data_IF_266262777479
#
_entry.id   IF_266262777479
#
_cell.length_a   1.000
_cell.length_b   1.000
_cell.length_c   1.000
_cell.angle_alpha   90.00
_cell.angle_beta   90.00
_cell.angle_gamma   90.00
#
_symmetry.space_group_name_H-M   'P 1'
#
loop_
_entity.id
_entity.type
_entity.pdbx_description
1 polymer ?
#
# COMPACT_ATOMS: atom_id res chain seq x y z
N UNK A 1 -19.13 -3.38 3.41
CA UNK A 1 -18.67 -2.89 4.42
C UNK A 1 -17.39 -2.14 4.07
N UNK A 2 -16.92 -1.28 4.67
CA UNK A 2 -15.92 -0.09 4.22
C UNK A 2 -14.74 -0.50 4.09
N UNK A 3 -14.00 -0.60 2.99
CA UNK A 3 -12.52 -1.27 2.38
C UNK A 3 -11.43 -0.57 2.96
N UNK A 4 -11.53 0.55 4.61
CA UNK A 4 -10.72 1.84 4.72
C UNK A 4 -10.73 1.57 6.07
N UNK A 5 -9.35 1.07 6.35
CA UNK A 5 -9.37 0.97 8.33
C UNK A 5 -8.09 2.06 8.20
N UNK A 6 -8.06 2.87 9.41
CA UNK A 6 -7.64 3.84 10.03
C UNK A 6 -7.40 4.15 11.16
N UNK A 7 -6.13 4.65 11.93
CA UNK A 7 -6.11 4.68 12.92
C UNK A 7 -6.19 6.82 13.31
N UNK A 8 -7.25 6.88 13.30
CA UNK A 8 -7.45 8.28 12.50
C UNK A 8 -7.03 9.41 14.30
N UNK A 9 -6.71 9.15 14.99
CA UNK A 9 -5.99 9.66 16.69
C UNK A 9 -4.10 9.52 16.01
N UNK A 10 -4.09 8.90 15.62
CA UNK A 10 -2.77 8.61 15.55
C UNK A 10 -2.53 9.54 14.40
N UNK A 11 -2.83 9.47 13.02
CA UNK A 11 -2.85 9.97 11.71
C UNK A 11 -2.73 11.60 12.04
N UNK A 12 -3.90 12.10 12.68
CA UNK A 12 -4.38 13.41 12.92
C UNK A 12 -2.88 14.09 13.77
N UNK A 13 -2.47 13.35 15.13
CA UNK A 13 -1.45 13.80 15.61
C UNK A 13 -0.19 13.40 14.73
N UNK A 14 0.27 12.51 13.66
CA UNK A 14 1.13 13.15 12.57
C UNK A 14 1.29 13.96 11.84
N UNK A 15 0.00 14.84 11.52
CA UNK A 15 -0.30 15.40 10.40
C UNK A 15 0.01 16.86 11.23
N UNK A 16 -0.44 16.90 12.74
CA UNK A 16 -0.45 17.96 13.76
C UNK A 16 1.73 18.44 13.87
N UNK A 17 2.33 17.31 14.24
CA UNK A 17 4.23 17.15 14.37
C UNK A 17 4.20 17.74 13.16
N UNK A 18 4.25 16.70 12.08
CA UNK A 18 4.89 17.06 10.76
C UNK A 18 4.30 17.98 9.79
N UNK A 19 3.44 18.29 9.43
CA UNK A 19 2.86 19.31 8.96
C UNK A 19 2.64 20.60 9.88
N UNK A 20 2.10 21.19 10.76
CA UNK A 20 1.58 21.51 11.39
C UNK A 20 0.44 22.39 10.82
N UNK A 21 -0.42 21.33 10.25
CA UNK A 21 -2.17 22.03 10.13
C UNK A 21 -2.75 21.91 11.51
N UNK A 22 -3.60 22.55 11.74
CA UNK A 22 -4.83 22.22 12.96
C UNK A 22 -5.82 22.12 12.32
N UNK A 23 -6.22 22.10 11.24
CA UNK A 23 -7.91 21.50 10.78
C UNK A 23 -7.45 19.63 10.58
N UNK A 24 -6.55 18.83 11.13
CA UNK A 24 -6.25 17.75 9.68
C UNK A 24 -7.60 17.01 9.82
N UNK A 25 -8.55 17.32 10.27
CA UNK A 25 -9.73 16.49 10.81
C UNK A 25 -10.33 16.62 9.33
N UNK A 26 -10.30 18.04 8.48
CA UNK A 26 -11.07 17.97 7.49
C UNK A 26 -10.36 16.71 6.30
N UNK A 27 -8.84 17.40 6.38
CA UNK A 27 -8.02 16.88 4.95
C UNK A 27 -8.69 15.16 5.43
N UNK A 28 -8.55 14.48 6.66
CA UNK A 28 -8.53 13.07 6.81
C UNK A 28 -9.91 12.58 6.69
N UNK A 29 -10.88 13.26 6.46
CA UNK A 29 -12.16 12.78 5.96
C UNK A 29 -12.98 12.82 5.03
N UNK A 30 -11.38 14.21 3.92
CA UNK A 30 -11.96 14.04 2.74
C UNK A 30 -10.87 12.62 1.97
N UNK A 31 -9.87 12.73 2.11
CA UNK A 31 -8.86 11.14 2.07
C UNK A 31 -9.62 9.83 2.02
N UNK A 32 -10.02 9.77 3.27
CA UNK A 32 -11.29 8.59 3.95
C UNK A 32 -12.24 8.58 2.93
N UNK A 33 -13.28 9.50 2.16
CA UNK A 33 -14.54 9.72 1.80
C UNK A 33 -14.03 9.50 0.54
N UNK A 34 -12.92 10.57 0.06
CA UNK A 34 -12.65 10.10 -1.77
C UNK A 34 -12.11 9.06 -1.53
N UNK A 35 -11.05 7.76 -0.99
CA UNK A 35 -11.04 6.33 -1.10
C UNK A 35 -12.47 5.63 -0.83
N UNK A 36 -13.45 5.60 0.24
CA UNK A 36 -14.08 4.87 0.27
C UNK A 36 -15.25 5.02 -1.09
N UNK A 37 -15.46 6.10 -1.40
CA UNK A 37 -16.61 6.38 -2.54
C UNK A 37 -15.89 6.10 -4.15
N UNK A 38 -15.00 6.60 -4.08
CA UNK A 38 -14.34 6.29 -5.42
C UNK A 38 -13.28 4.99 -6.09
N UNK A 39 -12.75 4.09 -4.96
CA UNK A 39 -11.94 2.85 -5.50
C UNK A 39 -12.92 1.65 -5.28
N UNK A 40 -12.56 0.92 -6.45
CA UNK A 40 -13.30 -0.44 -6.74
C UNK A 40 -12.68 -0.93 -5.49
N UNK A 41 -13.68 -2.29 -5.10
CA UNK A 41 -13.13 -3.49 -3.46
C UNK A 41 -11.81 -3.75 -4.30
N UNK A 42 -11.93 -4.01 -5.05
CA UNK A 42 -10.41 -4.92 -5.95
C UNK A 42 -9.44 -3.68 -6.34
N UNK A 43 -9.32 -2.30 -6.29
CA UNK A 43 -8.26 -1.58 -6.81
C UNK A 43 -6.86 -1.55 -6.10
N UNK A 44 -5.73 -1.46 -6.51
CA UNK A 44 -4.81 -1.72 -6.11
C UNK A 44 -4.09 -0.37 -6.41
N UNK A 45 -3.77 0.29 -5.21
CA UNK A 45 -2.62 1.56 -5.23
C UNK A 45 -1.40 1.11 -5.86
N UNK A 46 -0.94 0.18 -5.96
CA UNK A 46 1.03 -0.29 -5.74
C UNK A 46 1.42 0.07 -6.77
N UNK A 47 2.21 -0.68 -7.44
CA UNK A 47 2.79 -2.63 -7.37
C UNK A 47 3.66 -3.13 -6.86
N UNK A 48 3.53 -2.52 -5.46
CA UNK A 48 4.78 -2.96 -4.10
C UNK A 48 4.56 -4.28 -3.41
N UNK A 49 5.18 -5.28 -3.99
CA UNK A 49 5.09 -6.62 -2.63
C UNK A 49 5.33 -6.21 -1.42
N UNK A 50 5.63 -4.99 -0.69
CA UNK A 50 5.13 -4.95 0.71
C UNK A 50 3.79 -3.80 0.77
N UNK A 51 2.96 -4.02 -0.84
CA UNK A 51 1.84 -3.39 -0.70
C UNK A 51 1.58 -1.69 -0.08
N UNK A 52 2.40 -1.37 0.10
CA UNK A 52 3.09 0.41 0.64
C UNK A 52 2.05 1.60 -0.21
N UNK A 53 1.53 2.57 -0.10
CA UNK A 53 1.04 3.01 -1.06
C UNK A 53 0.97 4.44 -0.55
N UNK A 54 1.16 5.49 -0.86
CA UNK A 54 0.96 6.84 -0.19
C UNK A 54 -0.16 7.49 -0.85
N UNK A 55 -0.95 8.25 -0.33
CA UNK A 55 -2.28 8.84 -0.74
C UNK A 55 -1.70 10.43 -0.70
N UNK A 56 -1.77 11.56 -1.20
CA UNK A 56 -1.85 13.03 -1.12
C UNK A 56 -2.95 13.35 -0.99
N UNK A 57 -3.32 14.81 -0.05
CA UNK A 57 -4.57 15.41 -0.27
C UNK A 57 -3.79 16.68 -0.85
N UNK A 58 -4.69 16.95 -2.35
CA UNK A 58 -3.66 18.34 -2.66
C UNK A 58 -4.21 19.63 -2.04
N UNK A 59 -4.78 19.80 -1.42
CA UNK A 59 -4.79 20.72 -0.82
C UNK A 59 -3.96 21.07 0.54
N UNK A 60 -4.19 20.42 1.18
CA UNK A 60 -3.78 20.37 2.28
C UNK A 60 -1.91 20.18 2.06
N UNK A 61 -1.64 19.10 0.79
CA UNK A 61 -0.16 18.14 0.58
C UNK A 61 0.30 17.86 1.65
N UNK A 62 -0.73 17.01 2.60
CA UNK A 62 -0.16 16.01 3.65
C UNK A 62 -0.17 14.62 2.85
N UNK A 63 1.09 13.67 2.84
CA UNK A 63 1.26 12.58 2.35
C UNK A 63 1.02 11.35 3.17
N UNK A 64 -0.31 10.58 3.13
CA UNK A 64 -0.76 9.28 3.78
C UNK A 64 -0.16 8.24 3.59
N UNK A 65 0.98 7.50 4.30
CA UNK A 65 1.20 5.96 4.25
C UNK A 65 0.40 5.19 4.13
N UNK A 66 -0.24 4.31 3.65
CA UNK A 66 -1.21 2.89 4.11
C UNK A 66 -0.61 1.95 3.00
N UNK A 67 -1.09 0.65 3.93
CA UNK A 67 -0.88 -1.01 2.98
C UNK A 67 -1.93 -1.19 2.55
N UNK A 68 -1.96 -2.00 1.45
CA UNK A 68 -3.23 -2.52 0.91
C UNK A 68 -3.25 -4.64 1.19
N UNK A 69 -3.79 -5.02 1.73
CA UNK A 69 -4.01 -6.74 1.93
C UNK A 69 -5.46 -7.08 1.71
N UNK A 70 -5.30 -8.76 1.57
CA UNK A 70 -6.68 -9.22 1.49
C UNK A 70 -7.43 -9.20 2.89
N UNK A 71 -8.36 -9.16 3.01
CA UNK A 71 -9.24 -9.62 4.18
C UNK A 71 -9.15 -10.86 4.79
N UNK A 72 -8.05 -11.60 5.45
CA UNK A 72 -8.25 -12.71 5.82
C UNK A 72 -7.30 -12.73 6.78
N UNK A 73 -7.68 -13.69 8.01
CA UNK A 73 -6.97 -14.38 9.14
C UNK A 73 -6.85 -12.81 10.05
N UNK A 74 -7.53 -11.93 10.14
CA UNK A 74 -7.21 -10.89 11.40
C UNK A 74 -7.98 -11.97 12.61
N UNK A 75 -8.76 -12.62 12.35
CA UNK A 75 -9.28 -13.35 13.40
C UNK A 75 -8.59 -14.22 13.86
N UNK A 76 -7.22 -15.07 12.96
CA UNK A 76 -6.77 -15.92 13.49
C UNK A 76 -5.28 -15.35 13.85
N UNK A 77 -5.15 -14.12 13.47
CA UNK A 77 -3.73 -13.88 14.52
C UNK A 77 -4.57 -12.94 16.23
N UNK A 78 -5.96 -12.70 15.97
CA UNK A 78 -6.46 -12.36 17.04
C UNK A 78 -6.43 -13.72 18.15
N UNK A 79 -6.83 -14.74 17.86
CA UNK A 79 -6.65 -16.16 18.45
C UNK A 79 -5.70 -16.25 18.93
N UNK A 80 -4.17 -16.06 18.11
CA UNK A 80 -3.17 -16.56 18.64
C UNK A 80 -2.46 -15.03 19.79
N UNK A 81 -3.06 -14.13 19.62
CA UNK A 81 -2.46 -13.31 20.20
C UNK A 81 -3.08 -13.31 21.79
N UNK A 82 -4.72 -14.01 21.51
CA UNK A 82 -4.99 -14.39 23.08
C UNK A 82 -4.58 -15.84 23.63
N UNK A 83 -4.16 -16.54 22.81
CA UNK A 83 -3.36 -17.96 22.98
C UNK A 83 -2.02 -17.24 24.06
N UNK A 84 -1.14 -16.22 23.42
CA UNK A 84 -0.29 -16.50 23.92
C UNK A 84 -0.44 -14.93 25.68
N UNK A 85 -1.40 -14.80 25.17
CA UNK A 85 -1.72 -13.64 26.66
C UNK A 85 -2.06 -14.83 28.07
N UNK A 86 -2.78 -15.53 27.49
CA UNK A 86 -3.43 -17.18 28.47
C UNK A 86 -2.09 -18.33 28.58
N UNK A 87 -0.84 -18.39 27.76
CA UNK A 87 -0.02 -19.37 28.19
C UNK A 87 -0.45 -20.42 27.78
N UNK A 88 -1.52 -20.64 26.46
CA UNK A 88 -2.02 -21.52 26.00
C UNK A 88 -1.43 -21.93 24.24
N UNK A 89 0.08 -21.26 24.15
CA UNK A 89 0.44 -21.25 22.63
C UNK A 89 0.51 -23.15 22.31
N UNK A 90 0.91 -23.80 23.19
CA UNK A 90 1.16 -25.06 22.63
C UNK A 90 0.23 -25.79 22.29
N UNK A 91 -1.44 -25.46 22.79
CA UNK A 91 -2.40 -26.40 22.43
C UNK A 91 -2.96 -25.24 20.97
N UNK A 92 -2.78 -23.97 20.50
CA UNK A 92 -3.03 -23.37 19.49
C UNK A 92 -2.39 -24.02 18.50
N UNK A 93 -0.46 -24.22 18.74
CA UNK A 93 0.15 -24.99 17.67
C UNK A 93 -0.33 -26.48 17.48
N UNK A 94 -0.90 -26.93 18.37
CA UNK A 94 -1.07 -28.37 17.99
C UNK A 94 -2.64 -28.28 16.53
N UNK A 95 -2.78 -27.00 16.21
CA UNK A 95 -3.76 -26.87 15.41
C UNK A 95 -3.18 -26.43 13.97
N UNK A 96 -2.03 -26.18 14.30
CA UNK A 96 -0.94 -25.51 13.09
C UNK A 96 -1.25 -26.14 11.45
N UNK A 97 -1.81 -27.46 11.71
CA UNK A 97 -1.50 -27.80 10.51
C UNK A 97 -2.76 -27.63 9.75
N UNK A 98 -4.19 -27.85 10.29
CA UNK A 98 -5.33 -27.10 10.26
C UNK A 98 -5.41 -25.55 9.59
N UNK A 99 -4.86 -24.72 10.17
CA UNK A 99 -4.50 -23.51 10.28
C UNK A 99 -3.87 -23.29 8.78
N UNK A 100 -3.00 -24.12 8.44
CA UNK A 100 -1.88 -24.01 7.52
C UNK A 100 -2.58 -24.48 5.90
N UNK A 101 -3.96 -25.26 6.40
CA UNK A 101 -4.69 -25.31 5.09
C UNK A 101 -5.43 -24.77 5.00
N UNK A 102 -6.17 -24.03 6.01
CA UNK A 102 -6.95 -22.27 5.95
C UNK A 102 -5.95 -21.52 5.23
N UNK A 103 -5.03 -21.18 5.69
CA UNK A 103 -4.08 -19.99 5.01
C UNK A 103 -3.57 -20.48 3.72
N UNK A 104 -3.41 -21.64 2.85
CA UNK A 104 -3.22 -21.94 1.40
C UNK A 104 -4.42 -21.53 0.65
N UNK A 105 -5.82 -21.78 1.10
CA UNK A 105 -6.99 -21.92 0.87
C UNK A 105 -7.44 -20.32 0.37
N UNK A 106 -7.42 -19.21 1.75
CA UNK A 106 -7.18 -18.31 1.10
C UNK A 106 -6.23 -17.43 0.16
N UNK A 107 -4.71 -17.90 0.38
CA UNK A 107 -3.98 -17.22 -0.47
C UNK A 107 -4.31 -17.84 -1.86
N UNK A 108 -5.30 -19.11 -2.37
CA UNK A 108 -5.66 -19.65 -3.37
C UNK A 108 -6.89 -19.09 -3.71
N UNK A 109 -7.30 -18.27 -2.85
CA UNK A 109 -9.04 -17.32 -3.41
C UNK A 109 -8.98 -16.45 -3.80
N UNK A 110 -9.81 -16.00 -5.22
CA UNK A 110 -9.86 -14.41 -5.85
C UNK A 110 -10.88 -13.83 -4.94
N UNK A 111 -11.75 -14.12 -3.70
CA UNK A 111 -12.81 -13.53 -3.42
C UNK A 111 -12.66 -12.94 -2.29
N UNK A 112 -11.69 -12.87 -2.01
CA UNK A 112 -11.38 -12.05 -0.55
C UNK A 112 -11.33 -10.46 -0.92
N UNK A 113 -12.20 -9.69 -0.05
CA UNK A 113 -12.24 -8.11 -0.13
C UNK A 113 -10.94 -7.68 0.17
N UNK A 114 -10.67 -6.62 -0.78
CA UNK A 114 -9.24 -5.18 0.11
C UNK A 114 -9.43 -4.75 0.86
N UNK A 115 -8.87 -4.67 2.27
CA UNK A 115 -8.58 -3.34 2.73
C UNK A 115 -7.28 -2.79 2.53
N UNK A 116 -7.36 -1.39 2.68
CA UNK A 116 -6.72 -0.44 1.97
C UNK A 116 -6.49 -0.02 3.76
N UNK A 117 -5.27 -0.30 4.90
CA UNK A 117 -5.12 0.49 6.39
C UNK A 117 -4.09 1.48 5.94
N UNK A 118 -4.63 2.82 6.49
CA UNK A 118 -4.18 4.46 6.59
C UNK A 118 -3.28 4.09 8.00
N UNK A 119 -2.03 4.33 7.57
CA UNK A 119 -1.17 3.69 9.13
C UNK A 119 -0.81 5.25 9.97
N UNK A 120 0.12 6.05 8.98
CA UNK A 120 0.64 7.56 9.37
C UNK A 120 0.43 8.20 8.43
N UNK A 121 0.77 10.07 8.55
CA UNK A 121 1.10 11.04 7.64
C UNK A 121 2.50 11.08 7.65
N UNK A 122 2.89 10.63 6.45
CA UNK A 122 4.66 10.29 6.31
C UNK A 122 5.19 11.58 6.05
N UNK A 123 6.37 11.75 6.10
CA UNK A 123 6.96 13.48 6.22
C UNK A 123 6.97 13.78 5.51
N UNK A 124 6.92 15.07 5.18
CA UNK A 124 6.57 15.88 3.37
C UNK A 124 8.00 15.77 3.25
N UNK A 125 9.34 15.69 3.55
CA UNK A 125 10.38 15.89 3.14
C UNK A 125 10.71 13.67 2.50
N UNK A 126 11.80 13.84 1.48
CA UNK A 126 12.44 12.70 0.90
C UNK A 126 12.61 11.44 2.22
N UNK A 127 11.82 10.37 2.60
CA UNK A 127 12.58 9.50 3.28
C UNK A 127 13.49 8.73 2.68
N UNK A 128 14.51 8.45 3.57
CA UNK A 128 16.04 7.86 2.45
C UNK A 128 15.22 6.80 2.19
N UNK A 129 15.98 7.08 0.76
CA UNK A 129 15.51 5.83 -0.30
C UNK A 129 16.47 4.81 -0.30
N UNK A 130 17.30 4.79 0.42
CA UNK A 130 18.32 3.73 1.32
C UNK A 130 17.26 2.88 2.07
N UNK A 131 16.23 3.04 2.52
CA UNK A 131 15.84 2.38 3.54
C UNK A 131 14.65 1.19 2.65
N UNK A 132 13.81 2.05 1.94
CA UNK A 132 12.99 1.51 1.06
C UNK A 132 13.70 -0.08 0.10
N UNK A 133 15.23 0.47 -0.20
CA UNK A 133 15.92 -0.86 -0.90
C UNK A 133 16.02 -1.86 -0.04
N UNK A 134 16.49 -1.66 1.13
CA UNK A 134 16.63 -2.86 1.88
C UNK A 134 15.33 -3.76 2.86
N UNK A 135 14.33 -2.89 3.34
CA UNK A 135 13.44 -3.04 3.45
C UNK A 135 12.60 -4.11 2.19
N UNK A 136 13.14 -3.88 0.86
CA UNK A 136 12.57 -4.69 -0.23
C UNK A 136 13.44 -6.13 -0.52
N UNK A 137 14.29 -6.18 -0.31
CA UNK A 137 15.35 -6.88 -0.35
C UNK A 137 15.19 -8.46 0.63
N UNK A 138 15.05 -7.80 1.78
CA UNK A 138 14.51 -8.69 2.83
C UNK A 138 13.18 -9.42 2.61
N UNK A 139 11.96 -8.22 2.08
CA UNK A 139 10.88 -8.76 1.76
C UNK A 139 10.49 -10.24 0.60
N UNK A 140 11.27 -9.61 -0.24
CA UNK A 140 11.86 -10.88 -1.47
C UNK A 140 12.27 -12.23 -1.14
N UNK A 141 12.98 -12.32 0.29
CA UNK A 141 13.76 -13.10 0.72
C UNK A 141 12.45 -13.85 1.76
N UNK A 142 11.96 -13.68 2.16
CA UNK A 142 10.94 -13.83 3.64
C UNK A 142 9.30 -14.05 3.13
N UNK A 143 9.18 -13.65 1.96
CA UNK A 143 7.41 -13.84 1.36
C UNK A 143 7.18 -15.41 1.00
N UNK A 144 5.99 -15.74 1.43
CA UNK A 144 5.52 -16.69 1.26
C UNK A 144 5.41 -16.88 -0.28
N UNK A 145 4.54 -16.03 -0.85
CA UNK A 145 4.46 -15.76 -2.36
C UNK A 145 4.96 -15.73 -3.55
N UNK A 146 5.13 -16.31 -4.49
CA UNK A 146 5.86 -16.07 -5.77
C UNK A 146 5.61 -15.20 -6.47
N UNK A 147 6.24 -13.61 -5.85
CA UNK A 147 6.11 -12.53 -6.29
C UNK A 147 6.86 -12.23 -7.90
N UNK A 148 6.24 -12.72 -9.08
CA UNK A 148 7.26 -11.91 -9.88
C UNK A 148 7.30 -10.71 -9.99
N UNK A 149 8.66 -10.15 -9.64
CA UNK A 149 9.39 -9.04 -9.37
C UNK A 149 9.66 -8.02 -10.34
N UNK A 150 9.49 -7.39 -10.73
CA UNK A 150 9.84 -6.04 -11.37
C UNK A 150 10.51 -5.11 -10.20
N UNK A 151 11.76 -4.68 -10.23
CA UNK A 151 12.48 -3.92 -9.33
C UNK A 151 12.72 -2.21 -9.42
N UNK A 152 11.63 -2.13 -10.47
CA UNK A 152 11.36 -0.22 -10.53
C UNK A 152 10.12 0.10 -10.06
N UNK A 153 10.07 0.92 -9.16
CA UNK A 153 8.81 1.83 -8.31
C UNK A 153 8.61 0.82 -7.02
N UNK A 154 9.09 0.41 -6.10
CA UNK A 154 9.02 1.18 -5.02
C UNK A 154 9.36 2.92 -4.84
N UNK A 155 8.54 3.82 -4.40
CA UNK A 155 9.23 5.45 -4.70
C UNK A 155 8.17 5.77 -3.72
N UNK A 156 8.92 7.06 -2.37
CA UNK A 156 8.01 7.56 -1.32
C UNK A 156 7.59 8.81 -2.61
N UNK A 157 6.55 8.41 -3.67
CA UNK A 157 5.99 9.54 -4.92
C UNK A 157 4.39 8.94 -4.59
N UNK A 158 3.61 10.08 -5.22
CA UNK A 158 1.96 9.54 -4.54
C UNK A 158 1.82 8.57 -5.39
N UNK A 159 0.62 7.26 -4.93
CA UNK A 159 0.04 6.41 -5.83
C UNK A 159 -1.15 7.02 -6.30
N UNK A 160 -1.96 8.02 -5.16
CA UNK A 160 -3.08 8.44 -5.65
C UNK A 160 -2.85 9.94 -5.06
N UNK A 161 -3.58 10.61 -5.37
CA UNK A 161 -4.20 12.20 -5.33
C UNK A 161 -5.52 12.44 -5.16
N UNK A 162 -5.72 13.14 -4.40
CA UNK A 162 -7.22 13.36 -3.71
C UNK A 162 -7.14 14.70 -4.12
N UNK A 163 -8.48 15.48 -4.61
CA UNK A 163 -8.58 16.66 -4.99
C UNK A 163 -9.87 16.92 -3.87
N UNK A 164 -10.87 15.99 -4.22
CA UNK A 164 -12.03 16.10 -3.32
C UNK A 164 -12.29 14.98 -2.98
N UNK A 165 -13.93 15.23 -2.08
CA UNK A 165 -14.16 14.01 -1.39
C UNK A 165 -14.67 12.99 -2.56
N UNK A 166 -14.78 13.33 -3.66
CA UNK A 166 -15.53 12.58 -5.03
C UNK A 166 -14.69 12.51 -6.16
N UNK A 167 -13.36 13.07 -6.01
CA UNK A 167 -12.18 13.06 -6.73
C UNK A 167 -10.68 12.58 -6.83
N UNK A 168 -10.96 10.73 -6.86
CA UNK A 168 -9.43 10.65 -6.40
C UNK A 168 -8.76 10.20 -8.06
N UNK A 169 -7.40 10.63 -8.19
CA UNK A 169 -6.59 10.33 -9.42
C UNK A 169 -5.67 8.80 -9.06
N UNK A 170 -5.37 8.07 -9.59
CA UNK A 170 -4.50 7.34 -9.54
C UNK A 170 -3.01 6.88 -10.53
N UNK A 171 -1.96 7.17 -9.98
CA UNK A 171 -0.99 7.42 -11.06
C UNK A 171 -0.83 6.09 -11.51
N UNK A 172 -0.16 6.66 -13.27
CA UNK A 172 -0.23 5.52 -13.89
C UNK A 172 1.59 5.17 -14.27
N UNK A 173 1.57 4.46 -15.00
CA UNK A 173 2.92 4.14 -15.14
C UNK A 173 3.86 4.48 -15.69
N UNK A 174 3.83 5.72 -16.56
CA UNK A 174 4.15 6.94 -16.98
C UNK A 174 5.03 7.91 -15.92
N UNK A 175 6.20 8.34 -16.06
CA UNK A 175 6.99 9.35 -15.45
C UNK A 175 7.95 10.01 -16.13
N UNK A 176 8.14 11.11 -15.81
CA UNK A 176 9.32 11.41 -16.97
C UNK A 176 10.03 12.76 -15.61
N UNK A 177 11.57 13.57 -15.96
CA UNK A 177 12.34 14.38 -15.69
C UNK A 177 12.15 15.81 -16.71
N UNK A 178 11.82 16.70 -16.44
CA UNK A 178 12.36 17.56 -17.33
C UNK A 178 13.70 18.30 -17.11
N UNK A 179 14.29 17.43 -18.36
CA UNK A 179 15.91 18.39 -18.45
C UNK A 179 16.18 19.35 -18.12
N UNK A 180 15.56 20.71 -18.32
CA UNK A 180 15.65 21.75 -17.88
C UNK A 180 15.18 22.24 -15.85
N UNK A 181 14.77 20.70 -15.72
CA UNK A 181 14.25 21.31 -14.15
C UNK A 181 14.34 19.87 -13.61
N UNK A 182 16.00 18.93 -13.32
CA UNK A 182 15.92 17.83 -12.87
C UNK A 182 15.42 17.78 -11.79
N UNK A 183 15.63 18.26 -10.80
CA UNK A 183 14.69 18.44 -9.34
C UNK A 183 13.22 18.03 -9.32
N UNK A 184 12.81 18.06 -10.14
CA UNK A 184 10.87 18.12 -11.11
C UNK A 184 10.96 16.91 -11.76
N UNK A 185 10.35 16.06 -10.49
CA UNK A 185 9.85 14.70 -11.30
C UNK A 185 8.16 15.04 -12.07
N UNK A 186 7.92 14.26 -13.27
CA UNK A 186 6.76 14.49 -13.49
C UNK A 186 5.72 12.97 -13.75
N UNK A 187 4.36 12.85 -13.49
CA UNK A 187 3.35 12.07 -13.36
C UNK A 187 2.45 12.22 -14.00
N UNK A 188 2.01 11.18 -14.83
CA UNK A 188 0.26 10.95 -15.43
C UNK A 188 -0.69 10.10 -14.30
N UNK A 189 -1.98 10.89 -14.38
CA UNK A 189 -2.84 10.21 -13.32
C UNK A 189 -3.71 10.85 -13.96
N UNK A 190 -4.57 9.24 -13.61
CA UNK A 190 -5.96 9.23 -14.13
C UNK A 190 -7.14 8.97 -13.39
N UNK A 191 -8.28 9.32 -13.58
CA UNK A 191 -9.06 9.73 -12.64
C UNK A 191 -9.78 7.99 -12.30
N UNK A 192 -9.61 7.92 -10.63
CA UNK A 192 -10.51 6.53 -10.13
C UNK A 192 -11.83 6.72 -10.68
N UNK A 193 -12.67 5.81 -10.68
CA UNK A 193 -14.31 5.51 -10.43
C UNK A 193 -14.47 4.59 -9.55
N UNK A 194 -15.93 4.28 -9.23
CA UNK A 194 -16.31 2.97 -8.28
C UNK A 194 -16.53 1.97 -9.77
N UNK A 195 -16.51 2.06 -11.09
CA UNK A 195 -15.96 0.95 -11.98
C UNK A 195 -14.77 0.87 -12.80
N UNK A 196 -13.61 1.99 -12.30
CA UNK A 196 -11.82 1.64 -12.33
C UNK A 196 -11.87 2.88 -12.96
N UNK A 197 -10.45 2.92 -13.92
CA UNK A 197 -9.98 3.94 -14.01
C UNK A 197 -10.86 4.64 -15.75
N UNK A 198 -11.14 6.22 -15.11
CA UNK A 198 -11.53 6.80 -16.37
C UNK A 198 -10.70 6.80 -16.93
N UNK A 199 -10.31 6.14 -18.30
CA UNK A 199 -9.33 7.15 -19.03
C UNK A 199 -9.24 8.19 -20.08
N UNK A 200 -10.72 8.54 -19.98
CA UNK A 200 -11.09 9.97 -20.54
C UNK A 200 -10.47 10.83 -20.00
N UNK A 201 -10.47 11.00 -18.85
CA UNK A 201 -9.91 12.12 -17.67
C UNK A 201 -8.58 11.81 -17.10
N UNK A 202 -7.18 12.65 -17.75
CA UNK A 202 -5.93 12.41 -16.84
C UNK A 202 -5.69 14.10 -17.14
N UNK A 203 -4.84 14.23 -15.89
CA UNK A 203 -3.97 15.44 -15.09
C UNK A 203 -2.38 14.65 -14.79
N UNK A 204 -1.72 16.13 -15.14
CA UNK A 204 -0.34 15.67 -14.82
C UNK A 204 0.26 16.52 -13.74
N UNK A 205 0.66 15.71 -12.60
CA UNK A 205 1.23 16.40 -11.21
C UNK A 205 2.58 16.06 -11.37
N UNK A 206 3.07 17.29 -10.64
CA UNK A 206 4.76 17.25 -10.34
C UNK A 206 5.02 16.94 -8.77
N UNK A 207 5.89 16.26 -8.60
CA UNK A 207 6.32 16.32 -7.90
C UNK A 207 8.06 16.78 -7.32
N UNK A 208 8.16 17.60 -6.24
CA UNK A 208 10.07 18.07 -6.40
C UNK A 208 10.91 17.07 -5.39
N UNK A 209 11.73 17.45 -5.19
CA UNK A 209 12.85 16.96 -4.12
C UNK A 209 12.38 17.12 -2.76
N UNK A 210 11.46 17.91 -2.47
CA UNK A 210 11.09 18.29 -1.17
C UNK A 210 9.66 17.69 -0.73
N UNK A 211 9.34 17.20 -1.67
CA UNK A 211 8.02 16.66 -1.51
C UNK A 211 6.41 17.33 -1.79
N UNK A 212 6.55 18.59 -2.20
CA UNK A 212 5.64 19.05 -2.92
C UNK A 212 4.53 18.39 -4.24
N UNK A 213 3.47 18.45 -4.10
CA UNK A 213 2.90 18.15 -5.12
C UNK A 213 2.18 19.46 -5.69
N UNK A 214 2.29 19.74 -7.25
CA UNK A 214 1.47 20.60 -7.44
C UNK A 214 0.90 19.96 -9.25
N UNK A 215 -0.93 20.34 -9.13
CA UNK A 215 -1.22 19.91 -10.69
C UNK A 215 -0.26 20.83 -11.50
N UNK A 216 -0.09 20.59 -12.96
CA UNK A 216 0.45 21.01 -14.06
C UNK A 216 -0.58 21.20 -15.10
N UNK A 217 -0.58 22.05 -15.97
CA UNK A 217 -1.32 22.64 -17.23
C UNK A 217 -0.70 21.43 -18.26
N UNK A 218 -2.04 20.79 -19.02
CA UNK A 218 -1.60 19.94 -20.23
C UNK A 218 -1.00 20.81 -21.44
N UNK A 219 0.60 21.08 -20.95
CA UNK A 219 1.48 21.45 -22.18
C UNK A 219 2.65 22.18 -21.27
N UNK A 220 2.57 22.25 -19.93
CA UNK A 220 3.77 23.44 -19.38
C UNK A 220 4.89 21.85 -18.85
N UNK A 221 4.08 21.33 -18.81
CA UNK A 221 4.90 20.32 -18.17
C UNK A 221 6.55 19.04 -19.03
N UNK A 222 6.54 19.65 -20.66
CA UNK A 222 8.00 19.51 -21.22
C UNK A 222 8.07 18.17 -21.50
N UNK A 223 6.92 17.72 -21.50
CA UNK A 223 6.51 16.29 -22.95
C UNK A 223 7.31 16.53 -24.04
N UNK A 224 8.72 16.11 -24.27
CA UNK A 224 8.92 16.14 -25.54
C UNK A 224 8.55 16.51 -27.01
N UNK A 225 7.74 17.44 -27.62
CA UNK A 225 7.18 17.66 -28.95
C UNK A 225 7.61 16.66 -29.78
N UNK A 226 6.91 15.82 -30.16
CA UNK A 226 7.15 14.99 -31.40
C UNK A 226 7.72 13.41 -30.99
N UNK A 227 7.55 12.71 -29.98
CA UNK A 227 7.71 11.08 -29.83
C UNK A 227 6.38 10.91 -30.07
N UNK A 228 6.04 9.59 -30.49
CA UNK A 228 5.24 9.00 -30.65
C UNK A 228 4.95 8.03 -29.30
N UNK A 229 6.04 8.05 -28.31
CA UNK A 229 5.73 7.85 -26.86
C UNK A 229 5.06 8.83 -25.71
N UNK A 230 5.16 9.90 -26.14
CA UNK A 230 4.32 11.37 -25.80
C UNK A 230 2.96 10.98 -25.76
N UNK A 231 2.36 10.63 -27.05
CA UNK A 231 1.05 10.78 -27.60
C UNK A 231 0.52 9.26 -27.06
N UNK A 232 0.08 9.45 -25.92
CA UNK A 232 -0.41 8.81 -25.34
C UNK A 232 -1.47 7.41 -26.27
N UNK A 233 -1.47 6.73 -26.80
CA UNK A 233 -2.10 5.76 -27.08
C UNK A 233 -3.75 5.70 -26.51
N UNK A 234 -4.82 5.83 -26.69
CA UNK A 234 -5.96 5.30 -25.68
C UNK A 234 -5.73 4.12 -25.85
N UNK A 235 -5.58 3.67 -24.67
CA UNK A 235 -5.48 1.90 -24.51
C UNK A 235 -6.60 1.52 -24.63
N UNK A 236 -7.18 1.10 -25.38
CA UNK A 236 -8.90 0.19 -25.70
C UNK A 236 -8.22 -1.30 -25.43
N UNK A 237 -8.65 -0.74 -23.75
CA UNK A 237 -9.06 -1.99 -22.75
C UNK A 237 -10.74 -1.88 -22.34
N UNK A 238 -10.76 -3.37 -22.41
CA UNK A 238 -12.25 -3.34 -21.93
C UNK A 238 -12.47 -3.31 -20.81
N UNK A 239 -13.95 -2.70 -20.09
CA UNK A 239 -13.87 -2.17 -19.43
C UNK A 239 -13.81 -4.04 -18.55
N UNK A 240 -13.51 -4.09 -17.16
CA UNK A 240 -13.23 -5.37 -15.77
C UNK A 240 -14.53 -5.08 -15.90
N UNK A 241 -15.64 -6.62 -16.13
CA UNK A 241 -16.57 -7.22 -15.81
C UNK A 241 -16.67 -7.50 -14.67
N UNK A 242 -17.87 -7.35 -13.83
CA UNK A 242 -17.89 -7.41 -12.61
C UNK A 242 -17.07 -8.98 -11.81
N UNK A 243 -16.52 -9.29 -11.25
CA UNK A 243 -15.90 -10.47 -11.19
C UNK A 243 -14.88 -11.09 -11.74
N UNK A 244 -14.13 -10.05 -12.42
CA UNK A 244 -12.73 -10.31 -12.92
C UNK A 244 -11.78 -9.52 -12.35
N UNK A 245 -10.58 -10.41 -11.46
CA UNK A 245 -9.67 -9.77 -10.64
C UNK A 245 -8.54 -9.60 -11.58
N UNK A 246 -7.41 -8.83 -11.19
CA UNK A 246 -6.33 -8.85 -12.21
C UNK A 246 -5.63 -9.59 -11.50
N UNK A 247 -4.17 -10.11 -11.87
CA UNK A 247 -2.98 -10.62 -11.63
C UNK A 247 -2.47 -10.38 -10.42
N UNK A 248 -2.51 -8.57 -10.38
CA UNK A 248 -1.93 -7.94 -9.73
C UNK A 248 -2.36 -8.28 -8.00
N UNK A 249 -3.75 -8.51 -8.16
CA UNK A 249 -4.80 -8.87 -6.52
C UNK A 249 -3.85 -10.58 -5.84
N UNK A 250 -3.39 -11.18 -6.64
CA UNK A 250 -2.63 -12.38 -6.11
C UNK A 250 -0.86 -12.02 -5.49
N UNK A 251 -0.64 -11.01 -5.92
CA UNK A 251 0.42 -10.13 -5.05
C UNK A 251 0.29 -9.36 -3.98
N UNK A 252 -1.26 -9.43 -3.80
CA UNK A 252 -1.21 -8.66 -1.95
C UNK A 252 -1.24 -9.59 -0.98
N UNK A 253 -0.26 -9.07 0.14
CA UNK A 253 -0.26 -9.83 1.47
C UNK A 253 -1.76 -9.86 1.78
N UNK A 254 -1.98 -11.10 2.34
CA UNK A 254 -3.43 -11.13 3.41
C UNK A 254 -2.85 -10.30 4.64
N UNK A 255 -3.86 -10.83 6.00
CA UNK A 255 -3.68 -9.97 7.12
C UNK A 255 -2.74 -10.57 7.89
N UNK A 256 -2.14 -12.24 8.02
CA UNK A 256 -0.73 -12.66 8.36
C UNK A 256 0.22 -12.23 7.99
N UNK A 257 0.57 -11.88 6.55
CA UNK A 257 1.75 -11.46 6.23
C UNK A 257 1.82 -10.55 6.33
N UNK A 258 1.06 -9.53 6.08
CA UNK A 258 0.79 -8.03 6.65
C UNK A 258 1.84 -7.57 7.85
N UNK A 259 0.91 -8.38 9.01
CA UNK A 259 1.32 -8.18 10.50
C UNK A 259 3.06 -9.08 10.52
N UNK A 260 2.95 -9.89 10.20
CA UNK A 260 4.30 -10.32 10.01
C UNK A 260 5.42 -9.27 9.67
N UNK A 261 5.37 -9.24 7.95
CA UNK A 261 6.13 -7.44 7.82
C UNK A 261 6.15 -6.34 9.07
N UNK A 262 5.20 -5.92 9.54
CA UNK A 262 5.28 -5.06 10.65
C UNK A 262 6.04 -5.83 11.89
N UNK A 263 5.83 -6.81 12.39
CA UNK A 263 6.80 -7.30 13.35
C UNK A 263 7.97 -7.86 13.25
N UNK A 264 8.52 -7.61 11.77
CA UNK A 264 9.81 -8.40 11.45
C UNK A 264 10.45 -6.73 11.20
N UNK A 265 9.76 -5.55 10.72
CA UNK A 265 10.28 -4.41 10.44
C UNK A 265 10.72 -4.05 12.39
N UNK A 266 10.14 -4.40 13.11
CA UNK A 266 10.45 -3.71 14.62
C UNK A 266 11.19 -4.24 15.10
N UNK A 267 11.35 -5.83 14.86
CA UNK A 267 12.83 -6.69 15.34
C UNK A 267 13.87 -6.20 14.92
N UNK A 268 13.92 -5.45 13.22
CA UNK A 268 15.17 -5.08 12.63
C UNK A 268 15.31 -3.36 13.53
N UNK A 269 14.43 -2.66 13.16
CA UNK A 269 14.64 -1.21 13.48
C UNK A 269 13.81 -0.92 14.50
N UNK A 270 14.25 -0.96 15.92
CA UNK A 270 12.92 -1.31 17.03
C UNK A 270 13.08 0.69 17.31
N UNK A 271 14.57 1.08 16.85
CA UNK A 271 14.43 2.80 17.43
C UNK A 271 13.47 3.30 16.53
N UNK A 272 13.18 3.42 14.97
CA UNK A 272 12.41 3.71 13.99
C UNK A 272 11.20 3.08 13.74
N UNK A 273 10.44 2.17 14.73
CA UNK A 273 8.74 2.04 14.94
C UNK A 273 8.26 3.07 15.71
N UNK A 274 7.13 3.18 15.26
CA UNK A 274 6.52 4.15 16.11
C UNK A 274 5.78 3.64 17.07
N UNK A 275 5.86 1.99 16.85
CA UNK A 275 5.44 1.07 18.30
C UNK A 275 6.30 0.90 19.27
N UNK A 276 7.22 1.06 18.66
CA UNK A 276 8.78 0.87 19.57
C UNK A 276 9.10 -0.66 19.73
N UNK A 277 10.25 -1.54 20.25
CA UNK A 277 10.60 -2.43 19.97
C UNK A 277 9.35 -3.59 20.36
N UNK A 278 10.13 -4.87 19.91
CA UNK A 278 8.65 -5.75 20.43
C UNK A 278 8.92 -6.33 21.76
N UNK A 279 7.44 -6.17 21.98
CA UNK A 279 7.13 -6.80 23.67
C UNK A 279 7.75 -8.38 23.65
N UNK A 280 7.54 -9.18 24.79
CA UNK A 280 7.87 -10.99 24.55
C UNK A 280 6.71 -11.78 24.15
N UNK A 281 5.32 -10.78 24.26
CA UNK A 281 4.33 -11.78 23.35
C UNK A 281 4.02 -11.60 22.25
N UNK A 282 4.79 -10.26 21.36
CA UNK A 282 4.74 -10.28 20.08
C UNK A 282 5.95 -10.86 19.38
N UNK A 283 7.40 -11.00 20.25
CA UNK A 283 8.32 -11.75 19.74
C UNK A 283 7.55 -13.55 19.67
N UNK A 284 7.11 -13.62 20.02
CA UNK A 284 6.37 -15.14 20.32
C UNK A 284 5.52 -15.19 19.06
N UNK A 285 4.82 -14.29 18.80
CA UNK A 285 3.57 -13.99 17.38
C UNK A 285 4.83 -14.22 16.47
N UNK A 286 5.90 -13.41 16.30
CA UNK A 286 6.70 -13.18 15.36
C UNK A 286 7.31 -14.72 14.88
N UNK A 287 7.22 -15.48 15.73
CA UNK A 287 8.17 -16.60 15.50
C UNK A 287 6.88 -17.98 14.71
N UNK A 288 6.08 -17.74 15.55
CA UNK A 288 4.23 -18.41 15.38
C UNK A 288 4.38 -18.16 13.40
N UNK A 289 4.09 -16.68 13.50
CA UNK A 289 3.76 -16.36 12.26
C UNK A 289 4.62 -16.53 10.88
N UNK A 290 6.21 -16.63 11.36
CA UNK A 290 7.32 -16.76 10.20
C UNK A 290 6.91 -18.51 9.93
N UNK A 291 6.79 -19.14 10.90
CA UNK A 291 6.46 -20.76 10.63
C UNK A 291 5.55 -21.48 9.79
N UNK A 292 4.25 -20.80 10.04
CA UNK A 292 3.24 -20.76 8.92
C UNK A 292 3.41 -20.44 7.97
N UNK A 293 4.30 -19.19 7.64
CA UNK A 293 4.57 -18.40 6.28
C UNK A 293 5.67 -19.19 5.68
N UNK A 294 6.67 -19.37 6.40
CA UNK A 294 7.57 -20.62 5.61
C UNK A 294 6.94 -22.49 5.14
N UNK A 295 5.94 -22.75 6.01
CA UNK A 295 5.47 -24.11 5.91
C UNK A 295 4.89 -24.06 4.71
N UNK A 296 4.04 -22.74 4.26
CA UNK A 296 2.75 -22.51 3.14
C UNK A 296 3.73 -22.19 1.90
N UNK A 297 4.88 -21.43 1.84
CA UNK A 297 6.19 -21.18 1.51
C UNK A 297 6.84 -22.81 0.93
N UNK A 298 7.06 -23.43 1.61
CA UNK A 298 7.05 -25.23 1.21
C UNK A 298 6.51 -26.04 0.49
N UNK A 299 5.11 -25.72 0.81
CA UNK A 299 4.01 -26.45 -0.04
C UNK A 299 3.65 -25.71 -1.38
N UNK A 300 4.04 -24.39 -1.41
CA UNK A 300 4.19 -23.50 -2.92
C UNK A 300 5.11 -24.51 -3.86
N UNK A 301 6.37 -24.38 -3.20
CA UNK A 301 7.62 -24.58 -4.03
C UNK A 301 7.88 -25.93 -4.17
N UNK A 302 6.83 -27.03 -3.75
CA UNK A 302 7.13 -28.85 -3.98
C UNK A 302 5.89 -28.87 -5.24
N UNK A 303 5.34 -27.75 -5.82
CA UNK A 303 4.52 -27.70 -6.90
C UNK A 303 5.14 -27.52 -8.63
#
# INVERSE_FOLDING_TARGET
MNHIRCNENHILVQVQNRYNIHNATIMLRRVKKALATQAPRDWRFTQSPSARFFVVDLDTKVKILGVSYRDWGTQLVESLQKAISEDKVEDWTKGLEGLLKEYLEALANPRLDIVHDLRTAYPPQKGEIGEEKRILAAIKEQLAHPIVLMEKKLSARPNAIVVSEQELWVRQHLNWVNPKNPNKEYFLFELLTPLGINKAQRKIFSYTANGEVREELDGVAGCPQGSDECLLRQPTGKLLTAGHRTDAYWTLPTYPDRRLMDLEFREREPDKAEEGPLRRNEIVELYILRKLVEAARKKFLKR
#
